data_IF_663375287015
#
_entry.id   IF_663375287015
#
_cell.length_a   1.000
_cell.length_b   1.000
_cell.length_c   1.000
_cell.angle_alpha   90.00
_cell.angle_beta   90.00
_cell.angle_gamma   90.00
#
_symmetry.space_group_name_H-M   'P 1'
#
loop_
_entity.id
_entity.type
_entity.pdbx_description
1 polymer ?
#
# COMPACT_ATOMS: atom_id res chain seq x y z
N UNK A 1 -26.02 -23.95 2.43
CA UNK A 1 -26.22 -23.03 3.60
C UNK A 1 -25.35 -22.25 3.66
N UNK A 2 -24.31 -22.51 3.85
CA UNK A 2 -22.80 -21.51 4.00
C UNK A 2 -22.37 -21.08 2.87
N UNK A 3 -22.66 -21.45 1.74
CA UNK A 3 -22.04 -20.91 0.46
C UNK A 3 -23.24 -20.27 0.16
N UNK A 4 -24.60 -20.03 0.38
CA UNK A 4 -25.49 -18.88 -0.24
C UNK A 4 -25.64 -17.65 0.91
N UNK A 5 -25.06 -18.09 2.36
CA UNK A 5 -24.68 -16.76 3.17
C UNK A 5 -23.85 -16.25 2.53
N UNK A 6 -22.82 -16.43 1.63
CA UNK A 6 -21.38 -15.98 1.31
C UNK A 6 -21.92 -15.23 0.11
N UNK A 7 -22.42 -15.61 -1.02
CA UNK A 7 -22.62 -14.80 -2.42
C UNK A 7 -23.72 -14.07 -2.10
N UNK A 8 -24.67 -14.29 -0.93
CA UNK A 8 -25.27 -13.11 -1.00
C UNK A 8 -24.54 -11.49 -0.29
N UNK A 9 -24.07 -12.03 0.89
CA UNK A 9 -22.59 -11.11 1.28
C UNK A 9 -21.78 -10.78 0.64
N UNK A 10 -21.49 -11.45 -0.42
CA UNK A 10 -20.13 -11.14 -1.72
C UNK A 10 -20.99 -10.02 -2.40
N UNK A 11 -22.73 -10.10 -3.09
CA UNK A 11 -22.97 -9.49 -3.86
C UNK A 11 -22.93 -8.06 -3.45
N UNK A 12 -23.75 -7.50 -2.23
CA UNK A 12 -23.67 -5.92 -1.55
C UNK A 12 -22.41 -6.00 -1.26
N UNK A 13 -21.55 -6.93 -0.41
CA UNK A 13 -20.14 -6.11 0.04
C UNK A 13 -19.24 -5.56 -0.76
N UNK A 14 -19.21 -6.53 -1.40
CA UNK A 14 -17.78 -6.46 -2.97
C UNK A 14 -17.96 -4.89 -3.61
N UNK A 15 -19.42 -4.34 -4.11
CA UNK A 15 -19.88 -3.58 -4.43
C UNK A 15 -19.66 -2.44 -3.86
N UNK A 16 -20.13 -1.89 -2.49
CA UNK A 16 -19.55 -0.97 -1.35
C UNK A 16 -18.13 -1.04 -1.49
N UNK A 17 -17.45 -1.95 -1.12
CA UNK A 17 -15.93 -1.40 -0.92
C UNK A 17 -15.53 -1.13 -2.05
N UNK A 18 -15.77 -1.52 -3.58
CA UNK A 18 -15.31 -0.79 -4.75
C UNK A 18 -15.69 0.74 -4.83
N UNK A 19 -17.25 0.97 -4.21
CA UNK A 19 -17.40 2.46 -4.49
C UNK A 19 -16.77 3.16 -3.54
N UNK A 20 -16.53 2.56 -1.91
CA UNK A 20 -16.31 3.45 -1.21
C UNK A 20 -14.65 3.68 -0.95
N UNK A 21 -14.05 2.62 -1.30
CA UNK A 21 -12.35 2.68 -1.79
C UNK A 21 -12.08 3.10 -2.81
N UNK A 22 -12.93 3.80 -3.99
CA UNK A 22 -12.84 4.29 -5.14
C UNK A 22 -12.51 6.20 -4.89
N UNK A 23 -14.28 6.24 -4.38
CA UNK A 23 -14.34 7.22 -3.67
C UNK A 23 -12.80 7.85 -2.90
N UNK A 24 -12.87 7.27 -1.84
CA UNK A 24 -11.45 7.26 -0.83
C UNK A 24 -9.83 7.29 -1.41
N UNK A 25 -9.66 6.52 -2.58
CA UNK A 25 -8.77 7.13 -2.84
C UNK A 25 -8.72 7.77 -3.87
N UNK A 26 -9.69 8.41 -4.56
CA UNK A 26 -9.81 9.78 -5.26
C UNK A 26 -9.31 11.27 -4.40
N UNK A 27 -10.21 10.86 -3.22
CA UNK A 27 -10.09 12.38 -2.46
C UNK A 27 -8.47 11.85 -1.72
N UNK A 28 -8.01 10.61 -1.24
CA UNK A 28 -6.61 10.70 -0.88
C UNK A 28 -5.70 11.78 -2.52
N UNK A 29 -5.87 11.12 -3.51
CA UNK A 29 -4.96 11.70 -3.99
C UNK A 29 -5.11 13.40 -4.89
N UNK A 30 -6.46 13.82 -4.50
CA UNK A 30 -6.43 15.36 -4.76
C UNK A 30 -6.23 15.86 -3.82
N UNK A 31 -6.03 15.25 -2.51
CA UNK A 31 -5.52 16.13 -1.15
C UNK A 31 -4.09 16.08 -1.34
N UNK A 32 -3.20 14.75 -1.57
CA UNK A 32 -2.00 14.63 -1.91
C UNK A 32 -1.38 15.86 -3.28
N UNK A 33 -2.20 16.15 -4.20
CA UNK A 33 -2.12 17.23 -5.52
C UNK A 33 -2.07 18.53 -4.58
N UNK A 34 -2.92 19.11 -4.17
CA UNK A 34 -3.55 20.10 -3.92
C UNK A 34 -2.54 20.69 -3.07
N UNK A 35 -1.45 19.67 -1.91
CA UNK A 35 -1.17 20.35 -1.07
C UNK A 35 1.00 20.41 -1.42
N UNK A 36 1.37 21.39 -1.35
CA UNK A 36 3.07 21.78 -1.87
C UNK A 36 3.44 20.71 -0.84
N UNK A 37 3.05 21.10 0.73
CA UNK A 37 3.97 20.62 1.90
C UNK A 37 4.35 19.13 1.88
N UNK A 38 2.48 18.42 1.68
CA UNK A 38 2.99 16.98 1.32
C UNK A 38 3.79 16.70 0.33
N UNK A 39 3.76 17.47 -0.73
CA UNK A 39 4.19 16.64 -1.95
C UNK A 39 5.82 16.77 -1.83
N UNK A 40 6.44 17.64 -0.96
CA UNK A 40 7.80 17.44 -0.90
C UNK A 40 8.44 16.23 0.17
N UNK A 41 7.32 15.59 1.30
CA UNK A 41 7.87 14.55 1.62
C UNK A 41 7.98 13.16 0.96
N UNK A 42 9.03 12.72 0.66
CA UNK A 42 9.11 11.11 0.20
C UNK A 42 8.13 10.55 1.17
N UNK A 43 7.83 10.15 2.19
CA UNK A 43 7.34 9.41 2.84
C UNK A 43 5.41 9.76 2.45
N UNK A 44 5.02 11.16 1.42
CA UNK A 44 3.73 11.35 0.83
C UNK A 44 3.76 10.68 -0.42
N UNK A 45 5.10 10.53 -1.28
CA UNK A 45 4.98 10.03 -2.04
C UNK A 45 4.61 8.41 -2.33
N UNK A 46 5.65 7.47 -1.44
CA UNK A 46 4.73 6.06 -1.07
C UNK A 46 3.70 6.11 -0.63
N UNK A 47 2.99 7.07 0.27
CA UNK A 47 1.36 6.97 0.16
C UNK A 47 0.68 7.11 -0.78
N UNK A 48 0.92 7.81 -1.85
CA UNK A 48 0.03 8.33 -2.92
C UNK A 48 0.44 7.19 -3.67
N UNK A 49 1.42 6.79 -4.02
CA UNK A 49 1.34 5.80 -4.65
C UNK A 49 0.76 4.48 -4.49
N UNK A 50 0.62 3.89 -3.37
CA UNK A 50 -0.07 3.06 -2.10
C UNK A 50 -1.38 3.09 -2.68
N UNK A 51 -1.86 4.36 -2.38
CA UNK A 51 -3.67 4.69 -2.71
C UNK A 51 -3.70 4.09 -4.12
N UNK A 52 -2.62 4.60 -5.11
CA UNK A 52 -3.04 4.28 -6.54
C UNK A 52 -2.86 2.82 -6.67
N UNK A 53 -2.35 1.95 -5.78
CA UNK A 53 -2.15 0.59 -6.24
C UNK A 53 -3.71 -0.04 -5.32
N UNK A 54 -3.80 0.37 -4.65
CA UNK A 54 -5.07 0.00 -3.43
C UNK A 54 -6.49 0.06 -4.75
N UNK A 55 -6.14 1.25 -5.42
CA UNK A 55 -7.05 1.47 -6.34
C UNK A 55 -6.92 0.77 -7.82
N UNK A 56 -5.67 -0.18 -7.94
CA UNK A 56 -6.08 -0.63 -8.73
C UNK A 56 -6.16 -2.33 -8.42
N UNK A 57 -5.90 -2.36 -7.37
CA UNK A 57 -6.25 -3.57 -6.55
C UNK A 57 -7.93 -3.86 -6.42
N UNK A 58 -8.48 -3.34 -6.72
CA UNK A 58 -10.41 -2.87 -6.15
C UNK A 58 -11.01 -3.33 -7.67
N UNK A 59 -10.03 -2.47 -8.53
CA UNK A 59 -10.48 -2.68 -10.04
C UNK A 59 -10.49 -3.98 -10.45
N UNK A 60 -8.73 -4.39 -10.55
CA UNK A 60 -8.47 -5.56 -11.38
C UNK A 60 -8.69 -6.65 -10.69
N UNK A 61 -8.49 -7.01 -9.12
CA UNK A 61 -8.91 -8.38 -8.40
C UNK A 61 -10.22 -8.09 -7.85
N UNK A 62 -10.77 -6.98 -7.34
CA UNK A 62 -12.06 -7.52 -6.68
C UNK A 62 -12.80 -7.27 -7.32
N UNK A 63 -12.80 -6.38 -8.49
CA UNK A 63 -14.29 -6.19 -9.12
C UNK A 63 -14.30 -7.67 -10.05
N UNK A 64 -13.23 -7.94 -10.74
CA UNK A 64 -13.26 -9.33 -11.10
C UNK A 64 -13.41 -10.45 -10.25
N UNK A 65 -13.08 -10.86 -9.34
CA UNK A 65 -13.68 -11.58 -8.32
C UNK A 65 -15.08 -11.27 -8.00
N UNK A 66 -15.89 -10.32 -8.06
CA UNK A 66 -17.00 -10.12 -7.78
C UNK A 66 -17.88 -10.60 -9.11
N UNK A 67 -17.33 -9.89 -10.28
CA UNK A 67 -18.02 -10.68 -11.78
C UNK A 67 -17.88 -12.08 -11.93
N UNK A 68 -16.41 -12.65 -11.04
CA UNK A 68 -16.58 -14.26 -11.10
C UNK A 68 -17.55 -14.91 -10.43
N UNK A 69 -18.15 -14.49 -8.74
CA UNK A 69 -18.36 -14.90 -8.19
C UNK A 69 -20.33 -14.56 -8.51
N UNK A 70 -20.68 -13.63 -8.98
CA UNK A 70 -22.04 -13.32 -9.21
C UNK A 70 -22.63 -13.64 -10.51
N UNK A 71 -21.70 -13.37 -12.21
CA UNK A 71 -21.93 -13.50 -13.45
C UNK A 71 -21.42 -14.75 -13.38
N UNK A 72 -20.77 -15.63 -12.68
CA UNK A 72 -19.88 -16.69 -13.85
C UNK A 72 -19.32 -16.42 -14.80
N UNK A 73 -18.35 -15.43 -14.84
CA UNK A 73 -17.77 -14.32 -15.81
C UNK A 73 -16.31 -14.91 -16.06
N UNK A 74 -15.81 -16.37 -16.10
CA UNK A 74 -15.18 -16.72 -15.88
C UNK A 74 -14.11 -16.69 -17.49
N UNK A 75 -13.64 -15.70 -17.40
CA UNK A 75 -12.87 -15.07 -18.52
C UNK A 75 -11.61 -16.11 -18.48
N UNK A 76 -11.39 -16.66 -17.02
CA UNK A 76 -9.97 -17.62 -16.86
C UNK A 76 -10.26 -19.02 -17.58
N UNK A 77 -11.43 -19.41 -17.80
CA UNK A 77 -11.63 -20.78 -18.31
C UNK A 77 -11.70 -20.82 -19.88
N UNK A 78 -12.04 -19.49 -20.45
CA UNK A 78 -12.14 -19.32 -21.91
C UNK A 78 -10.63 -19.42 -22.53
N UNK A 79 -9.86 -18.64 -21.74
CA UNK A 79 -8.37 -18.67 -22.21
C UNK A 79 -7.23 -18.75 -21.10
N UNK A 80 -6.35 -19.66 -21.39
CA UNK A 80 -5.49 -20.26 -20.27
C UNK A 80 -4.16 -18.94 -20.51
N UNK A 81 -4.11 -18.32 -21.20
CA UNK A 81 -3.48 -17.69 -21.51
C UNK A 81 -3.54 -16.27 -20.79
N UNK A 82 -4.74 -15.49 -20.46
CA UNK A 82 -5.71 -14.68 -19.53
C UNK A 82 -5.30 -15.06 -18.06
N UNK A 83 -5.22 -16.41 -17.69
CA UNK A 83 -5.86 -16.62 -16.13
C UNK A 83 -4.07 -16.93 -15.79
N UNK A 84 -2.76 -17.13 -16.86
CA UNK A 84 -1.82 -16.72 -16.05
C UNK A 84 -1.11 -15.53 -15.86
N UNK A 85 -1.51 -14.67 -16.57
CA UNK A 85 -1.31 -13.10 -16.71
C UNK A 85 -2.32 -12.75 -15.54
N UNK A 86 -3.27 -12.86 -15.29
CA UNK A 86 -4.33 -12.36 -14.38
C UNK A 86 -3.64 -12.84 -13.08
N UNK A 87 -3.54 -14.20 -12.66
CA UNK A 87 -2.78 -14.32 -11.50
C UNK A 87 -1.89 -13.85 -11.00
N UNK A 88 -0.43 -13.42 -12.22
CA UNK A 88 0.88 -12.88 -11.89
C UNK A 88 0.32 -11.66 -11.47
N UNK A 89 -0.66 -10.93 -12.53
CA UNK A 89 -0.89 -9.75 -11.72
C UNK A 89 -1.54 -9.05 -10.32
N UNK A 90 -2.65 -10.36 -9.97
CA UNK A 90 -2.62 -10.25 -8.86
C UNK A 90 -1.81 -10.13 -7.91
N UNK A 91 -1.34 -11.20 -8.04
CA UNK A 91 0.06 -11.24 -6.73
C UNK A 91 1.04 -10.20 -7.10
N UNK A 92 1.40 -9.55 -7.60
CA UNK A 92 2.37 -8.24 -8.23
C UNK A 92 1.57 -7.59 -7.39
N UNK A 93 -0.04 -6.92 -7.90
CA UNK A 93 -0.33 -6.01 -6.94
C UNK A 93 -0.70 -6.05 -5.33
N UNK A 94 -0.83 -7.48 -5.44
CA UNK A 94 -0.72 -7.90 -3.76
C UNK A 94 0.18 -7.80 -3.10
N UNK A 95 1.41 -8.24 -3.83
CA UNK A 95 2.35 -7.84 -3.17
C UNK A 95 3.12 -6.46 -2.57
N UNK A 96 2.85 -5.78 -3.49
CA UNK A 96 3.16 -4.25 -3.79
C UNK A 96 2.86 -3.21 -2.87
N UNK A 97 1.58 -3.72 -2.17
CA UNK A 97 1.12 -2.51 -1.23
C UNK A 97 1.73 -2.57 0.21
N UNK A 98 2.00 -3.86 0.68
CA UNK A 98 3.16 -4.06 1.92
C UNK A 98 4.60 -3.90 1.41
N UNK A 99 4.96 -3.69 0.19
CA UNK A 99 6.54 -3.29 0.40
C UNK A 99 6.04 -1.70 0.07
N UNK A 100 5.15 -0.87 -0.32
CA UNK A 100 5.10 0.21 -0.13
C UNK A 100 4.99 1.09 0.96
N UNK A 101 4.21 0.15 2.08
CA UNK A 101 4.50 0.18 3.47
C UNK A 101 5.51 0.61 4.04
N UNK A 102 6.96 -0.73 3.57
CA UNK A 102 7.63 -1.25 4.36
C UNK A 102 8.62 0.01 3.98
N UNK A 103 8.75 0.45 2.97
CA UNK A 103 9.81 1.24 2.43
C UNK A 103 9.27 2.67 3.24
N UNK A 104 8.45 3.11 3.32
CA UNK A 104 7.56 3.90 4.52
C UNK A 104 7.78 4.43 5.62
N UNK A 105 7.84 2.57 6.47
CA UNK A 105 8.62 3.29 7.14
C UNK A 105 10.32 2.97 7.33
N UNK A 106 10.80 2.65 6.79
CA UNK A 106 11.90 3.00 6.14
C UNK A 106 12.83 3.77 5.83
N UNK A 107 11.93 4.82 5.21
CA UNK A 107 12.09 6.30 5.10
C UNK A 107 12.31 7.15 6.22
N UNK A 108 11.05 6.43 7.16
CA UNK A 108 10.60 7.42 8.58
C UNK A 108 12.00 7.06 9.43
N UNK A 109 12.20 5.60 9.39
CA UNK A 109 13.64 5.27 10.90
C UNK A 109 14.82 6.37 9.65
N UNK A 110 14.83 6.04 9.14
CA UNK A 110 16.21 6.73 8.36
C UNK A 110 16.26 8.54 8.50
N UNK A 111 14.74 9.10 8.47
CA UNK A 111 14.95 10.19 8.61
C UNK A 111 14.98 10.53 10.73
N UNK A 112 14.57 9.89 11.31
CA UNK A 112 14.71 9.81 12.42
C UNK A 112 15.67 9.22 13.28
N UNK A 113 16.74 9.09 12.59
CA UNK A 113 18.39 8.19 12.91
C UNK A 113 18.93 9.97 13.43
N UNK A 114 19.73 9.68 14.02
CA UNK A 114 20.84 10.49 14.77
C UNK A 114 21.86 10.52 13.51
N UNK A 115 22.10 9.20 13.04
CA UNK A 115 23.30 9.24 12.28
C UNK A 115 22.41 10.24 10.77
N UNK A 116 23.58 11.47 10.25
CA UNK A 116 23.33 12.53 9.19
C UNK A 116 23.43 11.16 8.00
N UNK A 117 23.78 10.31 7.92
CA UNK A 117 23.71 9.58 6.74
C UNK A 117 22.79 8.66 6.49
N UNK A 118 22.21 8.22 7.53
CA UNK A 118 20.62 7.86 7.50
C UNK A 118 19.61 8.72 6.89
N UNK A 119 19.72 9.91 7.55
CA UNK A 119 18.67 11.12 7.28
C UNK A 119 19.20 11.40 5.91
N UNK A 120 19.79 11.77 4.89
CA UNK A 120 20.07 12.04 3.97
C UNK A 120 19.47 11.06 3.03
N UNK A 121 19.05 9.81 3.01
CA UNK A 121 18.52 8.65 2.14
C UNK A 121 17.24 8.96 1.48
N UNK A 122 16.45 9.66 2.88
CA UNK A 122 15.04 10.31 2.69
C UNK A 122 14.33 11.14 1.49
N UNK A 123 15.64 10.90 0.60
CA UNK A 123 15.05 12.25 -0.82
C UNK A 123 14.26 11.88 -1.64
N UNK A 124 13.52 12.93 -2.10
CA UNK A 124 12.94 12.50 -3.30
C UNK A 124 13.22 12.06 -4.14
N UNK A 125 14.30 12.22 -5.05
CA UNK A 125 14.69 11.40 -6.26
C UNK A 125 14.98 10.18 -5.54
N UNK A 126 14.99 9.38 -4.77
CA UNK A 126 15.49 8.07 -3.77
C UNK A 126 13.58 7.59 -4.02
N UNK A 127 12.92 8.00 -3.77
CA UNK A 127 11.79 7.77 -3.50
C UNK A 127 10.96 7.22 -4.68
N UNK A 128 11.07 8.36 -5.76
CA UNK A 128 10.96 8.09 -7.58
C UNK A 128 11.28 7.33 -7.89
N UNK A 129 12.74 6.91 -7.52
CA UNK A 129 13.28 5.83 -8.26
C UNK A 129 13.02 4.80 -7.53
N UNK A 130 13.09 4.31 -6.60
CA UNK A 130 12.47 3.42 -5.89
C UNK A 130 10.98 2.71 -6.08
N UNK A 131 10.04 4.02 -6.26
CA UNK A 131 8.35 3.51 -6.62
C UNK A 131 8.69 2.94 -8.35
N UNK A 132 9.30 3.28 -8.94
CA UNK A 132 10.09 2.80 -10.41
C UNK A 132 10.66 1.22 -10.22
N UNK A 133 11.14 1.18 -9.14
CA UNK A 133 11.89 0.20 -9.18
C UNK A 133 11.16 -0.74 -8.53
N UNK A 134 9.92 -0.15 -7.67
CA UNK A 134 8.83 -1.64 -6.83
C UNK A 134 8.42 -2.20 -7.74
N UNK A 135 7.89 -1.18 -8.72
CA UNK A 135 6.88 -1.74 -10.12
C UNK A 135 8.06 -3.33 -10.78
N UNK A 136 9.23 -3.13 -11.12
CA UNK A 136 10.11 -4.16 -11.82
C UNK A 136 10.42 -5.37 -10.43
N UNK A 137 9.73 -5.63 -9.29
CA UNK A 137 10.82 -6.19 -8.54
C UNK A 137 10.99 -7.52 -8.63
N UNK A 138 9.87 -8.18 -9.28
CA UNK A 138 10.58 -9.62 -8.94
C UNK A 138 11.32 -10.68 -9.17
N UNK A 139 11.96 -9.83 -10.69
CA UNK A 139 12.79 -10.74 -11.16
C UNK A 139 14.18 -10.15 -11.20
N UNK A 140 14.40 -8.69 -10.26
CA UNK A 140 15.48 -8.05 -10.48
C UNK A 140 16.00 -8.35 -9.22
N UNK A 141 15.22 -8.66 -8.24
CA UNK A 141 15.43 -8.17 -6.42
C UNK A 141 16.97 -9.30 -6.29
N UNK A 142 17.12 -10.63 -6.67
CA UNK A 142 17.94 -11.83 -6.48
C UNK A 142 19.57 -10.85 -6.94
N UNK A 143 19.27 -10.23 -7.99
CA UNK A 143 20.99 -10.04 -8.50
C UNK A 143 21.28 -8.95 -8.39
N UNK A 144 20.51 -7.93 -8.17
CA UNK A 144 21.34 -6.39 -7.72
C UNK A 144 21.69 -5.97 -6.18
N UNK A 145 21.16 -7.12 -5.42
CA UNK A 145 20.72 -6.55 -4.26
C UNK A 145 22.86 -7.13 -3.78
N UNK A 146 23.19 -8.35 -4.06
CA UNK A 146 24.88 -8.37 -4.23
C UNK A 146 25.70 -7.43 -4.88
N UNK A 147 25.78 -6.81 -5.83
CA UNK A 147 26.11 -5.50 -6.92
C UNK A 147 26.10 -4.45 -5.48
N UNK A 148 24.92 -3.83 -5.17
CA UNK A 148 24.69 -2.91 -4.63
C UNK A 148 25.29 -2.87 -3.47
N UNK A 149 25.65 -3.94 -2.66
CA UNK A 149 26.61 -3.98 -1.60
C UNK A 149 27.67 -3.61 -1.69
N UNK A 150 28.49 -4.03 -2.83
CA UNK A 150 30.27 -3.50 -3.49
C UNK A 150 30.39 -2.36 -3.77
N UNK A 151 28.99 -1.84 -4.34
CA UNK A 151 29.12 -0.05 -5.08
C UNK A 151 28.98 0.74 -3.68
N UNK A 152 27.94 0.61 -2.90
CA UNK A 152 28.18 1.21 -1.24
C UNK A 152 29.44 1.11 -0.45
N UNK A 153 30.10 0.24 -1.03
CA UNK A 153 31.61 0.22 -0.17
C UNK A 153 32.28 1.42 -0.83
N UNK A 154 32.52 1.26 -1.74
CA UNK A 154 33.21 2.38 -2.48
C UNK A 154 32.95 3.48 -2.87
N UNK A 155 31.66 3.80 -2.32
CA UNK A 155 31.35 5.29 -2.59
C UNK A 155 31.49 5.88 -0.73
N UNK A 156 32.35 5.52 -0.06
CA UNK A 156 31.87 5.86 1.15
C UNK A 156 33.56 6.42 1.37
N UNK A 157 34.18 6.62 0.23
CA UNK A 157 35.64 6.50 0.25
C UNK A 157 35.84 8.57 -0.08
N UNK A 158 34.74 8.67 -0.80
CA UNK A 158 35.18 9.97 -2.35
C UNK A 158 34.69 11.24 -1.40
N UNK A 159 33.26 11.22 -0.39
CA UNK A 159 32.92 12.36 -0.35
C UNK A 159 33.18 13.09 1.12
N UNK A 160 33.77 13.25 1.59
CA UNK A 160 34.59 14.22 2.81
C UNK A 160 34.16 15.52 2.37
N UNK A 161 34.57 16.31 1.03
CA UNK A 161 34.98 17.83 0.52
C UNK A 161 33.50 18.89 0.73
N UNK A 162 32.34 18.59 1.19
CA UNK A 162 31.73 19.77 0.46
C UNK A 162 30.28 19.73 2.19
N UNK A 163 30.49 20.22 3.08
CA UNK A 163 29.73 20.72 4.52
C UNK A 163 30.64 21.34 5.60
N UNK A 164 30.03 22.99 4.58
CA UNK A 164 29.97 23.60 5.75
C UNK A 164 29.27 24.53 5.48
N UNK A 165 27.92 25.49 6.41
CA UNK A 165 27.09 26.70 6.52
C UNK A 165 25.66 26.12 5.76
N UNK A 166 24.81 25.61 6.02
CA UNK A 166 23.43 25.98 6.33
C UNK A 166 22.61 24.56 6.56
N UNK A 167 21.97 24.62 7.46
CA UNK A 167 20.70 25.54 8.17
C UNK A 167 20.34 25.03 9.54
N UNK A 168 20.45 25.84 10.67
CA UNK A 168 20.08 25.52 12.11
C UNK A 168 19.25 25.99 12.59
N UNK A 169 18.16 26.97 11.41
CA UNK A 169 16.74 27.70 11.12
C UNK A 169 15.35 26.72 11.26
N UNK A 170 15.59 25.26 10.73
CA UNK A 170 14.12 24.76 10.09
C UNK A 170 13.71 23.30 11.39
N UNK A 171 14.28 23.79 12.81
CA UNK A 171 13.92 22.63 13.59
C UNK A 171 12.87 22.47 14.37
N UNK A 172 12.02 23.85 14.55
CA UNK A 172 10.75 23.69 15.48
C UNK A 172 9.27 23.03 14.59
N UNK A 173 9.44 23.18 13.64
CA UNK A 173 7.84 23.04 12.65
C UNK A 173 7.77 21.33 12.46
N UNK A 174 8.93 20.76 12.97
CA UNK A 174 9.33 19.14 11.93
C UNK A 174 8.62 18.12 13.30
N UNK A 175 8.80 18.47 14.16
CA UNK A 175 8.69 17.47 15.28
C UNK A 175 6.70 17.36 15.12
N UNK A 176 5.89 18.18 15.00
CA UNK A 176 4.45 17.67 15.09
C UNK A 176 4.00 17.54 13.78
N UNK A 177 4.42 17.39 12.79
CA UNK A 177 4.02 16.19 11.64
C UNK A 177 4.93 15.21 11.42
N UNK A 178 5.85 14.65 12.08
CA UNK A 178 6.19 13.15 12.43
C UNK A 178 5.63 12.20 12.90
N UNK A 179 5.45 12.86 14.38
CA UNK A 179 4.48 11.89 15.02
C UNK A 179 3.08 11.92 14.47
N UNK A 180 2.53 12.65 14.09
CA UNK A 180 1.21 12.55 13.18
C UNK A 180 1.36 11.81 11.96
N UNK A 181 2.77 11.46 11.07
CA UNK A 181 2.71 10.56 10.16
C UNK A 181 3.49 9.04 10.81
N UNK A 182 3.91 9.26 11.60
CA UNK A 182 4.29 7.62 12.64
C UNK A 182 3.32 7.29 12.98
N UNK A 183 2.33 8.24 13.41
CA UNK A 183 0.69 7.47 14.32
C UNK A 183 -0.17 7.12 13.38
N UNK A 184 0.09 7.39 12.14
CA UNK A 184 -0.81 7.10 10.52
C UNK A 184 -0.20 5.87 10.30
N UNK A 185 1.07 5.78 10.09
CA UNK A 185 1.63 4.37 9.66
C UNK A 185 1.50 3.35 10.51
N UNK A 186 1.72 3.56 11.56
CA UNK A 186 1.60 2.75 12.90
C UNK A 186 -0.21 2.33 13.14
N UNK A 187 -0.85 3.05 12.97
CA UNK A 187 -2.64 2.39 12.46
C UNK A 187 -2.77 1.83 11.29
N UNK A 188 -2.19 2.18 9.76
CA UNK A 188 -2.15 1.41 8.81
C UNK A 188 -1.85 -0.20 9.11
N UNK A 189 -0.29 -0.31 9.31
CA UNK A 189 0.59 -1.49 9.52
C UNK A 189 -0.62 -2.51 10.45
N UNK A 190 -1.02 -1.75 11.91
CA UNK A 190 -2.00 -2.68 12.60
C UNK A 190 -3.09 -3.23 11.42
N UNK A 191 -4.18 -2.09 11.00
CA UNK A 191 -5.44 -2.65 9.95
C UNK A 191 -4.93 -3.76 9.02
N UNK A 192 -4.01 -3.21 8.56
CA UNK A 192 -2.97 -4.42 7.02
C UNK A 192 -2.73 -5.69 8.27
N UNK A 193 -2.13 -5.86 9.31
CA UNK A 193 -1.87 -7.07 9.88
C UNK A 193 -2.96 -7.69 10.58
N UNK A 194 -4.16 -7.40 11.23
CA UNK A 194 -5.45 -7.59 11.18
C UNK A 194 -6.43 -8.34 10.16
N UNK A 195 -6.24 -7.71 9.17
CA UNK A 195 -7.07 -7.90 7.74
C UNK A 195 -6.22 -9.03 7.10
N UNK A 196 -5.10 -8.95 7.33
CA UNK A 196 -3.94 -10.07 5.70
C UNK A 196 -3.40 -11.39 6.58
N UNK A 197 -3.73 -10.95 8.61
CA UNK A 197 -2.93 -12.47 8.89
C UNK A 197 -4.16 -13.47 9.01
N UNK A 198 -5.26 -13.07 9.60
CA UNK A 198 -5.88 -14.13 9.15
C UNK A 198 -6.18 -15.05 7.79
N UNK A 199 -5.96 -14.62 6.65
CA UNK A 199 -6.24 -15.04 5.00
C UNK A 199 -5.27 -15.80 4.59
N UNK A 200 -3.52 -15.45 5.29
CA UNK A 200 -2.16 -16.03 5.38
C UNK A 200 -2.26 -17.08 6.05
N UNK A 201 -3.09 -17.48 7.40
CA UNK A 201 -3.00 -18.50 8.26
C UNK A 201 -4.15 -19.66 7.47
N UNK A 202 -4.99 -19.15 7.30
CA UNK A 202 -6.26 -20.14 6.60
C UNK A 202 -5.69 -20.79 5.37
N UNK A 203 -4.80 -19.66 4.16
CA UNK A 203 -4.84 -20.11 3.16
C UNK A 203 -3.39 -21.01 3.21
N UNK A 204 -2.43 -21.22 4.18
CA UNK A 204 -1.31 -21.92 4.47
C UNK A 204 -1.68 -23.36 5.06
N UNK A 205 -3.40 -23.02 5.92
CA UNK A 205 -4.07 -24.58 6.16
C UNK A 205 -4.55 -25.22 4.99
N UNK A 206 -4.96 -24.32 4.28
CA UNK A 206 -5.74 -24.78 2.93
C UNK A 206 -4.61 -25.33 2.06
N UNK A 207 -3.51 -25.04 1.73
CA UNK A 207 -2.13 -25.65 1.04
C UNK A 207 -1.63 -26.64 2.21
N UNK A 208 -1.55 -27.05 3.49
CA UNK A 208 -1.57 -28.19 4.06
C UNK A 208 -1.74 -29.02 4.03
N UNK A 209 -3.26 -29.12 4.27
CA UNK A 209 -4.12 -30.22 4.41
C UNK A 209 -5.15 -30.17 2.57
N UNK A 210 -4.50 -30.47 1.82
CA UNK A 210 -5.00 -30.71 0.82
C UNK A 210 -5.59 -31.11 0.68
N UNK A 211 -6.24 -29.63 0.36
CA UNK A 211 -8.08 -30.19 -0.72
C UNK A 211 -9.36 -31.25 0.02
N UNK A 212 -8.94 -31.90 1.26
CA UNK A 212 -10.17 -32.59 1.52
C UNK A 212 -11.52 -31.93 2.16
N UNK A 213 -11.24 -30.89 2.62
CA UNK A 213 -12.25 -30.37 3.73
C UNK A 213 -13.16 -28.75 2.82
N UNK A 214 -14.52 -29.21 2.04
CA UNK A 214 -15.21 -28.20 1.69
C UNK A 214 -15.59 -26.55 3.10
N UNK A 215 -15.18 -26.96 4.23
CA UNK A 215 -15.61 -26.08 4.91
C UNK A 215 -14.31 -24.96 4.83
N UNK A 216 -13.34 -25.43 4.56
CA UNK A 216 -11.94 -24.64 4.52
C UNK A 216 -12.05 -23.65 3.57
N UNK A 217 -12.48 -24.27 2.02
CA UNK A 217 -12.59 -23.05 0.77
C UNK A 217 -13.77 -22.44 1.39
N UNK A 218 -14.84 -22.26 2.15
CA UNK A 218 -15.56 -21.24 2.51
C UNK A 218 -15.03 -20.05 2.94
N UNK A 219 -14.02 -20.70 4.14
CA UNK A 219 -13.67 -19.76 5.25
C UNK A 219 -12.63 -19.22 4.36
N UNK A 220 -11.79 -19.81 3.52
CA UNK A 220 -11.05 -18.69 2.43
C UNK A 220 -11.69 -17.90 1.87
N UNK A 221 -12.90 -17.98 1.27
CA UNK A 221 -13.37 -17.28 0.54
C UNK A 221 -14.21 -16.02 1.62
N UNK A 222 -14.02 -16.06 2.92
CA UNK A 222 -14.44 -15.07 3.45
C UNK A 222 -13.19 -14.33 4.28
N UNK A 223 -12.18 -14.77 4.51
CA UNK A 223 -11.16 -14.21 4.42
C UNK A 223 -10.70 -13.59 3.64
N UNK A 224 -11.07 -13.72 2.23
CA UNK A 224 -10.55 -13.07 1.61
C UNK A 224 -11.54 -11.51 1.21
N UNK A 225 -12.50 -12.08 1.79
CA UNK A 225 -13.23 -10.45 1.90
C UNK A 225 -12.96 -9.62 2.98
N UNK A 226 -12.51 -10.13 4.08
CA UNK A 226 -11.58 -9.54 5.05
C UNK A 226 -10.65 -8.87 4.73
N UNK A 227 -9.67 -9.42 3.76
CA UNK A 227 -8.53 -8.81 2.89
C UNK A 227 -8.90 -7.75 2.34
N UNK A 228 -10.43 -7.77 1.40
CA UNK A 228 -10.15 -6.83 0.40
C UNK A 228 -10.82 -5.60 1.19
N UNK A 229 -11.13 -6.06 2.50
CA UNK A 229 -11.76 -4.48 3.01
C UNK A 229 -10.36 -3.50 4.07
N UNK A 230 -9.23 -3.93 3.38
CA UNK A 230 -8.04 -3.40 3.72
C UNK A 230 -7.40 -2.29 2.69
N UNK A 231 -7.56 -2.59 1.67
CA UNK A 231 -7.82 -1.63 0.59
C UNK A 231 -8.82 -0.67 0.34
N UNK A 232 -9.45 -0.66 1.09
CA UNK A 232 -10.68 0.26 1.16
C UNK A 232 -10.11 1.25 2.54
N UNK A 233 -9.40 0.88 3.37
CA UNK A 233 -9.49 1.02 4.58
C UNK A 233 -8.40 2.65 4.78
N UNK A 234 -7.88 2.11 3.70
CA UNK A 234 -6.51 2.91 3.84
C UNK A 234 -6.69 4.78 3.49
N UNK A 235 -8.04 5.36 3.22
CA UNK A 235 -8.75 6.44 2.95
C UNK A 235 -9.19 7.19 4.78
N UNK A 236 -9.78 6.24 5.14
CA UNK A 236 -10.07 6.13 6.70
C UNK A 236 -9.14 6.64 7.31
N UNK A 237 -8.32 6.00 7.36
CA UNK A 237 -7.13 5.71 8.00
C UNK A 237 -6.30 7.06 8.40
N UNK A 238 -6.14 7.78 6.56
CA UNK A 238 -5.72 8.77 6.49
C UNK A 238 -6.38 10.06 7.05
N UNK A 239 -7.83 10.36 6.47
CA UNK A 239 -8.91 10.90 7.16
C UNK A 239 -9.17 10.90 8.83
N UNK A 240 -9.07 9.83 9.34
CA UNK A 240 -9.41 9.97 10.88
C UNK A 240 -7.67 10.20 11.56
N UNK A 241 -7.32 9.70 10.92
CA UNK A 241 -6.15 9.31 11.78
C UNK A 241 -5.08 10.94 11.99
N UNK A 242 -5.46 11.71 11.06
CA UNK A 242 -4.99 13.00 10.95
C UNK A 242 -6.03 14.21 11.07
N UNK A 243 -5.88 15.24 12.13
CA UNK A 243 -6.64 16.57 11.83
C UNK A 243 -6.38 17.36 10.92
N UNK A 244 -4.86 16.99 10.62
CA UNK A 244 -4.76 17.63 9.34
C UNK A 244 -5.32 17.50 7.80
N UNK A 245 -5.43 16.13 7.92
CA UNK A 245 -6.43 15.50 6.73
C UNK A 245 -7.84 16.24 6.71
N UNK A 246 -8.45 16.07 8.25
CA UNK A 246 -9.66 16.70 8.30
C UNK A 246 -10.42 17.84 8.04
N UNK A 247 -8.97 18.68 7.76
CA UNK A 247 -9.41 20.19 8.02
C UNK A 247 -9.05 20.33 6.12
N UNK A 248 -8.50 19.87 5.68
CA UNK A 248 -8.09 20.08 3.95
C UNK A 248 -9.04 19.75 3.51
N UNK A 249 -10.23 18.33 4.05
CA UNK A 249 -11.04 17.53 3.72
C UNK A 249 -12.58 18.76 3.70
N UNK A 250 -12.74 19.21 4.81
CA UNK A 250 -13.60 20.43 5.06
C UNK A 250 -13.29 21.40 4.51
N UNK A 251 -12.27 21.49 3.87
CA UNK A 251 -11.79 23.27 2.61
C UNK A 251 -12.45 22.64 1.41
N UNK A 252 -12.27 21.11 1.44
CA UNK A 252 -12.75 20.91 -0.10
C UNK A 252 -14.26 20.82 -0.05
N UNK A 253 -14.68 20.32 0.35
CA UNK A 253 -16.60 20.64 0.87
C UNK A 253 -16.92 21.85 0.65
N UNK A 254 -16.41 22.53 1.79
CA UNK A 254 -16.20 24.02 1.38
C UNK A 254 -16.41 24.61 0.00
N UNK A 255 -15.13 24.61 -0.86
CA UNK A 255 -15.05 25.25 -1.68
C UNK A 255 -16.15 24.37 -2.89
N UNK A 256 -16.35 23.40 -2.83
CA UNK A 256 -17.66 22.55 -3.72
C UNK A 256 -19.14 22.64 -3.73
N UNK A 257 -19.46 23.74 -2.46
CA UNK A 257 -20.54 24.05 -1.84
C UNK A 257 -20.51 25.73 -2.36
#
# INVERSE_FOLDING_TARGET
MNEDMYIQLSFYSQPIIILVGTVGSLLNQIIFHRRKSLRTASCSLYFRSLSINDLLVLYIIVLTQWLNDQFHFDLTIKYLWYCKIQTYIMHCLYAVSPYFLVLGCFDRLCRTSRNIQLRQMATLNMARQIIFHCLLPPILMSIFCGCTAFLLYRRRCQQQLQYKLNIYISHKRIHYRDYQLIKILFLYVTTNVLCTLPFALVFLQYVYKYNSDPQLSIIVKFTVLLANLNYCSSFYIYTLGTPLYRRELLHLIKTFR
#
